data_IF_717294415859
#
_entry.id   IF_717294415859
#
_cell.length_a   1.000
_cell.length_b   1.000
_cell.length_c   1.000
_cell.angle_alpha   90.00
_cell.angle_beta   90.00
_cell.angle_gamma   90.00
#
_symmetry.space_group_name_H-M   'P 1'
#
loop_
_entity.id
_entity.type
_entity.pdbx_description
1 polymer ?
#
# COMPACT_ATOMS: atom_id res chain seq x y z
N UNK A 1 -8.10 5.04 -32.47
CA UNK A 1 -7.57 6.06 -30.92
C UNK A 1 -8.21 5.39 -30.06
N UNK A 2 -9.45 5.49 -30.05
CA UNK A 2 -10.32 5.45 -28.61
C UNK A 2 -10.10 3.98 -28.04
N UNK A 3 -10.55 3.10 -28.94
CA UNK A 3 -10.31 1.62 -28.80
C UNK A 3 -8.67 0.92 -28.40
N UNK A 4 -7.70 1.53 -28.90
CA UNK A 4 -6.17 1.53 -28.30
C UNK A 4 -6.29 2.28 -26.62
N UNK A 5 -6.79 3.43 -26.28
CA UNK A 5 -6.83 3.83 -25.54
C UNK A 5 -7.40 2.96 -24.31
N UNK A 6 -8.73 2.21 -24.55
CA UNK A 6 -9.56 1.41 -23.75
C UNK A 6 -8.13 0.30 -23.33
N UNK A 7 -8.04 -0.57 -24.38
CA UNK A 7 -6.78 -2.03 -24.49
C UNK A 7 -5.85 -1.41 -23.62
N UNK A 8 -4.97 -0.28 -23.73
CA UNK A 8 -4.24 0.33 -23.05
C UNK A 8 -4.65 0.18 -21.34
N UNK A 9 -5.83 0.87 -20.96
CA UNK A 9 -6.01 1.04 -19.79
C UNK A 9 -6.17 0.07 -18.86
N UNK A 10 -6.97 -1.10 -19.79
CA UNK A 10 -7.63 -2.70 -19.13
C UNK A 10 -6.15 -3.13 -19.00
N UNK A 11 -4.95 -3.03 -19.78
CA UNK A 11 -3.81 -3.88 -19.73
C UNK A 11 -3.15 -3.38 -18.40
N UNK A 12 -3.33 -1.97 -17.94
CA UNK A 12 -2.30 -1.52 -16.69
C UNK A 12 -3.28 -2.10 -15.57
N UNK A 13 -4.74 -2.34 -16.00
CA UNK A 13 -5.49 -2.51 -14.64
C UNK A 13 -4.98 -3.92 -14.37
N UNK A 14 -4.42 -5.06 -15.04
CA UNK A 14 -4.70 -6.53 -15.45
C UNK A 14 -2.98 -6.58 -14.74
N UNK A 15 -2.39 -5.72 -15.13
CA UNK A 15 -0.68 -6.08 -15.08
C UNK A 15 -0.22 -4.91 -14.61
N UNK A 16 -0.25 -4.61 -12.86
CA UNK A 16 0.42 -3.62 -12.21
C UNK A 16 2.15 -3.35 -12.83
N UNK A 17 2.77 -4.39 -12.98
CA UNK A 17 3.99 -4.22 -13.33
C UNK A 17 4.18 -3.73 -15.01
N UNK A 18 3.49 -4.01 -15.58
CA UNK A 18 3.62 -3.13 -16.33
C UNK A 18 3.20 -1.42 -17.15
N UNK A 19 2.15 -1.21 -16.15
CA UNK A 19 2.12 0.09 -15.67
C UNK A 19 3.04 0.61 -14.65
N UNK A 20 3.68 -0.02 -13.74
CA UNK A 20 4.97 0.53 -13.10
C UNK A 20 5.86 1.12 -14.22
N UNK A 21 6.10 0.12 -15.40
CA UNK A 21 7.03 0.49 -16.34
C UNK A 21 6.85 1.42 -17.11
N UNK A 22 5.32 2.03 -17.21
CA UNK A 22 5.16 3.08 -17.95
C UNK A 22 5.14 4.47 -17.18
N UNK A 23 5.40 3.80 -15.44
CA UNK A 23 5.47 5.06 -14.45
C UNK A 23 6.89 5.30 -14.67
N UNK A 24 8.06 4.52 -15.41
CA UNK A 24 9.60 5.14 -15.28
C UNK A 24 9.85 3.93 -14.27
N UNK A 25 9.11 2.89 -13.19
CA UNK A 25 9.43 2.22 -12.42
C UNK A 25 9.50 0.79 -13.15
N UNK A 26 10.94 0.76 -13.18
CA UNK A 26 11.51 -0.88 -13.16
C UNK A 26 11.59 -1.86 -12.05
N UNK A 27 10.53 -2.46 -12.50
CA UNK A 27 10.75 -3.92 -10.94
C UNK A 27 11.56 -5.11 -10.94
N UNK A 28 12.23 -5.02 -9.94
CA UNK A 28 12.98 -6.36 -9.74
C UNK A 28 12.18 -7.55 -9.64
N UNK A 29 12.62 -8.82 -9.43
CA UNK A 29 11.70 -9.94 -9.95
C UNK A 29 10.62 -10.16 -8.59
N UNK A 30 11.29 -10.00 -7.41
CA UNK A 30 10.31 -9.84 -5.86
C UNK A 30 9.40 -8.96 -5.94
N UNK A 31 9.23 -7.65 -6.32
CA UNK A 31 8.54 -6.55 -6.42
C UNK A 31 7.57 -6.77 -7.50
N UNK A 32 7.89 -7.35 -8.81
CA UNK A 32 6.80 -7.84 -9.61
C UNK A 32 6.08 -8.95 -8.83
N UNK A 33 6.52 -9.61 -8.37
CA UNK A 33 6.02 -10.76 -7.33
C UNK A 33 4.69 -10.40 -6.32
N UNK A 34 5.12 -9.29 -5.52
CA UNK A 34 4.59 -8.78 -4.43
C UNK A 34 3.54 -7.84 -5.31
N UNK A 35 3.82 -6.90 -6.56
CA UNK A 35 2.72 -6.24 -7.26
C UNK A 35 1.86 -6.93 -7.88
N UNK A 36 1.71 -8.41 -8.46
CA UNK A 36 0.93 -9.19 -8.77
C UNK A 36 0.39 -10.27 -8.46
N UNK A 37 0.83 -10.54 -7.18
CA UNK A 37 0.45 -11.08 -5.51
C UNK A 37 -1.42 -10.10 -5.63
N UNK A 38 -1.93 -11.88 -5.49
CA UNK A 38 -3.82 -11.57 -5.11
C UNK A 38 -3.63 -12.46 -3.21
N UNK A 39 -2.58 -12.27 -3.06
CA UNK A 39 -2.96 -12.86 -1.71
C UNK A 39 -3.50 -11.65 -0.45
N UNK A 40 -4.82 -11.83 0.39
CA UNK A 40 -4.90 -11.56 1.38
C UNK A 40 -3.63 -10.53 2.30
N UNK A 41 -2.76 -11.35 2.58
CA UNK A 41 -2.12 -11.30 3.61
C UNK A 41 -0.18 -11.65 3.29
N UNK A 42 0.49 -10.83 3.19
CA UNK A 42 1.30 -10.65 3.05
C UNK A 42 2.92 -10.28 4.25
N UNK A 43 3.71 -11.06 4.98
CA UNK A 43 4.83 -10.72 5.14
C UNK A 43 5.98 -10.60 4.63
N UNK A 44 6.63 -9.06 4.49
CA UNK A 44 8.06 -8.74 3.58
C UNK A 44 8.73 -8.11 4.54
N UNK A 45 10.04 -9.36 4.80
CA UNK A 45 11.06 -9.03 5.65
C UNK A 45 12.55 -8.72 4.21
N UNK A 46 12.76 -7.57 4.45
CA UNK A 46 13.74 -6.84 3.31
C UNK A 46 14.70 -6.11 4.04
N UNK A 47 15.57 -6.50 2.98
CA UNK A 47 16.77 -5.37 3.45
C UNK A 47 16.40 -4.00 3.40
N UNK A 48 17.83 -3.53 3.67
CA UNK A 48 17.25 -1.67 3.83
C UNK A 48 17.87 -1.25 2.29
N UNK A 49 16.37 -0.16 1.58
CA UNK A 49 16.89 0.31 0.72
C UNK A 49 16.61 -0.30 -0.73
N UNK A 50 16.23 -1.42 -0.34
CA UNK A 50 15.35 -2.72 -1.22
C UNK A 50 14.17 -2.57 -1.89
N UNK A 51 13.78 -0.67 -1.72
CA UNK A 51 12.95 -0.27 -2.64
C UNK A 51 11.43 -1.04 -1.94
N UNK A 52 11.18 -1.63 -0.85
CA UNK A 52 10.19 -1.93 -0.68
C UNK A 52 8.86 -1.30 -0.13
N UNK A 53 9.31 0.28 -0.19
CA UNK A 53 8.29 1.04 0.50
C UNK A 53 7.31 2.05 -1.10
N UNK A 54 8.71 2.45 -1.96
CA UNK A 54 8.24 2.62 -3.26
C UNK A 54 7.21 1.28 -4.16
N UNK A 55 7.35 0.46 -3.77
CA UNK A 55 7.14 -0.94 -4.46
C UNK A 55 5.36 -0.97 -3.72
N UNK A 56 5.14 -0.19 -2.76
CA UNK A 56 3.82 -0.83 -1.57
C UNK A 56 3.17 0.66 -2.16
N UNK A 57 4.05 1.94 -1.99
CA UNK A 57 3.36 3.04 -2.66
C UNK A 57 2.57 3.30 -3.96
N UNK A 58 3.02 2.25 -5.06
CA UNK A 58 2.86 2.33 -6.64
C UNK A 58 1.54 1.48 -6.31
N UNK A 59 1.61 0.56 -5.48
CA UNK A 59 0.64 -0.73 -5.13
C UNK A 59 -0.68 0.20 -4.90
N UNK A 60 -0.74 0.22 -4.02
CA UNK A 60 -1.51 1.58 -3.48
C UNK A 60 -2.04 2.47 -4.12
N UNK A 61 -1.34 3.20 -5.31
CA UNK A 61 -1.98 4.00 -6.04
C UNK A 61 -2.55 2.92 -7.35
N UNK A 62 -1.74 1.97 -7.82
CA UNK A 62 -2.54 1.08 -8.31
C UNK A 62 -3.59 0.95 -8.37
N UNK A 63 -3.81 0.38 -7.16
CA UNK A 63 -5.58 -0.09 -6.41
C UNK A 63 -6.82 0.84 -6.38
N UNK A 64 -5.95 2.40 -6.07
CA UNK A 64 -7.23 3.19 -6.00
C UNK A 64 -7.34 3.87 -7.47
N UNK A 65 -6.56 4.11 -8.42
CA UNK A 65 -6.63 3.91 -9.86
C UNK A 65 -7.85 2.84 -10.47
N UNK A 66 -7.63 1.79 -10.47
CA UNK A 66 -8.46 0.81 -11.19
C UNK A 66 -9.18 0.03 -10.30
N UNK A 67 -9.51 0.39 -9.11
CA UNK A 67 -10.79 -0.26 -8.63
C UNK A 67 -11.34 1.12 -7.87
N UNK A 68 -12.27 1.40 -8.35
CA UNK A 68 -12.85 3.01 -7.88
C UNK A 68 -13.54 2.28 -6.74
N UNK A 69 -13.37 3.77 -5.65
CA UNK A 69 -14.14 3.00 -3.92
C UNK A 69 -12.96 2.92 -3.05
N UNK A 70 -12.17 2.13 -3.63
CA UNK A 70 -10.76 1.70 -3.19
C UNK A 70 -10.24 2.65 -1.69
N UNK A 71 -10.30 2.18 -0.32
CA UNK A 71 -9.53 2.81 0.78
C UNK A 71 -8.08 2.11 0.67
N UNK A 72 -7.19 3.19 0.55
CA UNK A 72 -5.61 2.54 1.07
C UNK A 72 -5.35 3.25 2.59
N UNK A 73 -5.05 2.58 3.80
CA UNK A 73 -4.46 3.20 4.28
C UNK A 73 -2.50 2.70 4.27
N UNK A 74 -2.00 3.63 4.45
CA UNK A 74 -0.68 3.35 4.73
C UNK A 74 0.03 3.80 6.09
N UNK A 75 0.28 2.76 7.16
CA UNK A 75 0.75 2.79 8.02
C UNK A 75 2.35 3.01 7.88
N UNK A 76 2.67 4.16 8.93
CA UNK A 76 4.25 3.71 9.66
C UNK A 76 4.90 4.55 10.83
N UNK A 77 6.27 4.20 11.42
CA UNK A 77 5.82 4.44 12.80
C UNK A 77 5.84 5.88 12.90
N UNK A 78 6.17 6.97 12.45
CA UNK A 78 6.38 8.14 13.12
C UNK A 78 5.27 8.64 11.56
N UNK A 79 4.83 10.15 12.06
CA UNK A 79 4.09 11.16 11.08
C UNK A 79 4.88 11.40 9.69
N UNK A 80 6.07 11.93 10.46
CA UNK A 80 7.37 12.06 9.42
C UNK A 80 7.33 10.87 8.39
N UNK A 81 7.31 9.29 9.08
CA UNK A 81 7.80 8.26 7.63
C UNK A 81 6.15 8.61 7.11
N UNK A 82 5.20 8.85 7.41
CA UNK A 82 4.07 8.56 6.78
C UNK A 82 3.73 10.07 5.78
N UNK A 83 4.63 10.78 6.05
CA UNK A 83 5.22 12.26 4.97
C UNK A 83 6.09 11.65 4.08
N UNK A 84 6.89 10.58 4.23
CA UNK A 84 8.00 10.49 3.53
C UNK A 84 7.34 8.90 2.23
N UNK A 85 6.47 8.22 2.64
CA UNK A 85 5.74 6.86 2.03
C UNK A 85 4.88 7.66 1.53
N UNK A 86 3.98 8.91 1.95
CA UNK A 86 3.10 9.43 0.82
C UNK A 86 3.31 10.14 0.02
N UNK A 87 4.90 10.62 -0.23
CA UNK A 87 5.71 11.61 -1.43
C UNK A 87 5.53 10.58 -2.37
N UNK A 88 5.98 9.07 -2.03
CA UNK A 88 6.02 8.43 -3.35
C UNK A 88 5.01 7.90 -3.99
N UNK A 89 3.77 8.21 -3.18
CA UNK A 89 2.40 7.90 -3.71
C UNK A 89 2.13 8.83 -5.23
N UNK A 90 2.42 10.64 -3.98
CA UNK A 90 2.25 11.63 -4.72
C UNK A 90 3.29 11.76 -6.47
N UNK A 91 4.72 11.50 -6.10
CA UNK A 91 5.32 11.21 -6.94
C UNK A 91 5.17 10.33 -7.76
N UNK A 92 4.21 8.94 -8.02
CA UNK A 92 4.03 8.19 -9.31
C UNK A 92 2.25 8.74 -9.50
N UNK A 93 1.79 9.21 -8.81
CA UNK A 93 0.53 9.69 -9.35
C UNK A 93 0.99 11.36 -10.26
N UNK A 94 1.95 12.43 -10.17
CA UNK A 94 2.22 13.38 -10.81
C UNK A 94 2.98 12.65 -12.11
N UNK A 95 2.83 11.61 -12.16
CA UNK A 95 3.34 10.40 -13.50
C UNK A 95 1.96 10.11 -14.64
N UNK A 96 1.02 9.80 -14.14
CA UNK A 96 0.28 9.76 -14.67
C UNK A 96 -0.41 10.57 -15.97
N UNK A 97 -0.26 9.52 -17.35
CA UNK A 97 -0.71 10.50 -18.31
C UNK A 97 -1.83 11.02 -18.18
N UNK A 98 -2.81 9.79 -18.07
CA UNK A 98 -4.60 10.19 -17.53
C UNK A 98 -4.71 9.85 -16.33
N UNK A 99 -4.66 11.11 -15.44
CA UNK A 99 -4.70 10.86 -13.69
C UNK A 99 -6.26 10.69 -13.70
N UNK A 100 -7.02 10.36 -12.68
CA UNK A 100 -8.35 10.10 -12.35
C UNK A 100 -8.01 11.68 -11.52
N UNK A 101 -8.98 12.51 -11.81
CA UNK A 101 -8.54 14.00 -11.04
C UNK A 101 -9.27 13.78 -9.60
N UNK A 102 -8.07 14.66 -8.99
CA UNK A 102 -8.38 14.81 -7.53
C UNK A 102 -9.50 15.44 -6.65
N UNK A 103 -10.10 14.88 -5.74
CA UNK A 103 -11.21 15.79 -5.35
C UNK A 103 -10.76 16.53 -4.09
N UNK A 104 -9.67 16.01 -3.09
CA UNK A 104 -8.72 16.54 -2.55
C UNK A 104 -7.22 15.80 -1.49
N UNK A 105 -6.36 17.16 -1.74
CA UNK A 105 -4.65 16.52 -1.66
C UNK A 105 -4.33 16.91 -0.34
N UNK A 106 -3.49 16.31 0.33
CA UNK A 106 -2.72 16.89 1.31
C UNK A 106 -1.31 16.38 1.08
N UNK A 107 -0.64 16.38 2.04
CA UNK A 107 0.92 15.97 2.69
C UNK A 107 0.61 14.23 2.96
N UNK A 108 -0.42 14.12 2.78
CA UNK A 108 -0.78 12.81 3.85
C UNK A 108 -2.01 11.81 2.67
N UNK A 109 -2.48 12.39 2.29
CA UNK A 109 -4.00 11.95 1.73
C UNK A 109 -4.20 12.87 0.33
N UNK A 110 -4.53 11.64 -0.51
CA UNK A 110 -5.48 11.47 -1.89
C UNK A 110 -6.63 11.13 -1.70
N UNK A 111 -7.81 11.78 -2.48
CA UNK A 111 -8.74 11.90 -2.75
C UNK A 111 -9.23 11.65 -4.40
N UNK A 112 -10.23 10.73 -4.95
CA UNK A 112 -10.12 10.92 -5.76
C UNK A 112 -11.81 10.86 -6.67
N UNK A 113 -11.60 10.99 -7.29
CA UNK A 113 -13.25 11.79 -8.20
C UNK A 113 -13.77 10.16 -8.87
N UNK A 114 -13.33 8.86 -8.61
CA UNK A 114 -13.74 7.32 -8.48
C UNK A 114 -14.00 7.11 -6.97
N UNK A 115 -14.39 8.03 -6.17
CA UNK A 115 -14.25 7.55 -4.99
C UNK A 115 -13.04 6.57 -3.90
N UNK A 116 -11.95 6.45 -4.46
CA UNK A 116 -10.82 6.22 -4.18
C UNK A 116 -9.96 7.14 -3.07
N UNK A 117 -9.75 6.66 -2.35
CA UNK A 117 -8.67 7.27 -0.79
C UNK A 117 -7.66 6.41 -0.62
N UNK A 118 -6.09 7.27 -0.77
CA UNK A 118 -5.22 6.75 0.06
C UNK A 118 -5.05 7.84 0.95
N UNK A 119 -4.56 7.51 2.24
CA UNK A 119 -4.06 7.91 3.43
C UNK A 119 -3.19 7.21 3.75
N UNK A 120 -2.32 8.38 4.08
CA UNK A 120 -0.76 7.77 4.93
C UNK A 120 -1.09 8.20 6.65
N UNK A 121 -0.53 7.08 7.71
CA UNK A 121 -1.36 7.81 8.74
C UNK A 121 0.32 6.79 9.70
N UNK A 122 0.27 8.32 10.94
CA UNK A 122 1.49 7.68 11.77
C UNK A 122 1.00 6.66 12.52
N UNK A 123 1.87 5.57 13.14
CA UNK A 123 1.68 4.64 14.13
C UNK A 123 0.73 4.39 14.93
N UNK A 124 -0.17 5.45 15.22
CA UNK A 124 -0.79 5.61 16.97
C UNK A 124 -2.33 4.55 16.39
N UNK A 125 -2.72 4.28 17.24
CA UNK A 125 -3.96 3.42 17.46
C UNK A 125 -5.17 4.58 17.40
N UNK A 126 -5.13 5.70 17.96
CA UNK A 126 -5.99 6.89 17.93
C UNK A 126 -6.41 7.24 16.41
N UNK A 127 -5.30 7.51 15.55
CA UNK A 127 -5.55 7.48 13.98
C UNK A 127 -5.82 6.68 12.86
N UNK A 128 -5.97 5.74 13.50
CA UNK A 128 -6.40 4.76 12.30
C UNK A 128 -7.95 4.24 13.13
N UNK A 129 -8.53 4.19 14.10
CA UNK A 129 -9.93 4.41 14.57
C UNK A 129 -10.77 5.53 14.08
N UNK A 130 -12.05 4.78 13.23
CA UNK A 130 -12.56 5.62 12.20
C UNK A 130 -12.73 5.49 11.03
N UNK A 131 -11.72 4.75 10.30
CA UNK A 131 -12.07 4.79 8.78
C UNK A 131 -12.43 2.86 9.18
N UNK A 132 -13.77 3.09 8.08
CA UNK A 132 -14.22 1.27 7.60
C UNK A 132 -14.23 1.27 6.50
N UNK A 133 -13.90 0.30 5.55
CA UNK A 133 -14.33 -0.81 4.57
C UNK A 133 -13.16 -0.60 3.96
N UNK A 134 -12.02 -0.56 4.46
CA UNK A 134 -10.46 -0.87 3.58
C UNK A 134 -10.13 -2.22 3.12
N UNK A 135 -9.84 -1.76 2.18
CA UNK A 135 -9.32 -2.43 0.86
C UNK A 135 -8.01 -2.87 1.04
N UNK A 136 -7.41 -2.20 1.39
CA UNK A 136 -5.62 -2.29 1.49
C UNK A 136 -5.09 -1.57 2.60
N UNK A 137 -4.15 -2.47 3.37
CA UNK A 137 -3.41 -2.18 4.77
C UNK A 137 -2.40 -2.41 4.50
N UNK A 138 -1.71 -0.99 4.19
CA UNK A 138 0.37 -1.32 4.01
C UNK A 138 0.53 -0.91 5.31
N UNK A 139 1.34 -1.25 6.20
CA UNK A 139 2.50 -1.09 7.41
C UNK A 139 3.67 -1.64 6.76
N UNK A 140 4.44 -0.40 6.84
CA UNK A 140 5.89 0.53 6.71
C UNK A 140 6.87 0.23 7.30
N UNK A 141 7.32 -0.24 7.70
CA UNK A 141 8.58 -0.33 8.79
C UNK A 141 8.24 -1.16 9.84
N UNK A 142 7.26 -1.77 9.23
CA UNK A 142 6.32 -3.05 10.61
C UNK A 142 7.11 -3.84 11.69
N UNK A 143 8.19 -4.08 12.07
CA UNK A 143 9.10 -4.15 13.06
C UNK A 143 9.31 -3.19 13.56
N UNK A 144 9.10 -1.80 13.71
CA UNK A 144 9.11 -0.44 14.77
C UNK A 144 7.55 0.06 14.87
N UNK A 145 6.51 -0.39 14.11
CA UNK A 145 5.07 -0.10 14.69
C UNK A 145 4.51 -1.20 15.93
N UNK A 146 4.01 -0.43 16.92
CA UNK A 146 3.85 -0.76 18.48
C UNK A 146 2.71 -1.88 18.36
N UNK A 147 2.88 -3.39 19.12
CA UNK A 147 1.65 -4.20 19.05
C UNK A 147 0.57 -3.48 18.90
N UNK A 148 0.35 -3.17 20.27
CA UNK A 148 -1.05 -2.45 20.24
C UNK A 148 -1.91 -1.63 18.76
N UNK A 149 -1.15 -0.98 17.87
CA UNK A 149 -1.64 -0.64 17.16
C UNK A 149 -2.13 -1.78 15.83
N UNK A 150 -0.77 -2.73 15.57
CA UNK A 150 -1.00 -4.23 15.12
C UNK A 150 -2.06 -4.76 14.96
N UNK A 151 -2.58 -5.21 16.77
CA UNK A 151 -3.77 -5.62 17.28
C UNK A 151 -4.88 -4.97 16.75
N UNK A 152 -5.18 -4.06 17.01
CA UNK A 152 -6.06 -2.74 16.96
C UNK A 152 -6.58 -2.68 15.04
N UNK A 153 -6.17 -3.10 14.19
CA UNK A 153 -6.22 -2.42 12.87
C UNK A 153 -6.54 -3.83 12.39
N UNK A 154 -6.10 -5.25 12.89
CA UNK A 154 -6.22 -6.64 12.30
C UNK A 154 -7.64 -6.61 11.69
N UNK A 155 -8.72 -6.25 12.85
CA UNK A 155 -10.18 -6.78 12.88
C UNK A 155 -10.72 -6.08 11.66
N UNK A 156 -9.72 -4.68 11.51
CA UNK A 156 -10.25 -4.05 10.38
C UNK A 156 -10.77 -4.64 9.27
N UNK A 157 -9.83 -5.61 8.54
CA UNK A 157 -9.72 -6.14 7.02
C UNK A 157 -10.69 -7.76 7.37
N UNK A 158 -11.12 -7.79 8.60
CA UNK A 158 -12.03 -8.65 8.80
C UNK A 158 -13.31 -8.74 8.25
N UNK A 159 -13.74 -7.50 8.38
CA UNK A 159 -15.33 -7.16 7.81
C UNK A 159 -15.16 -6.74 6.03
N UNK A 160 -14.34 -6.05 5.81
CA UNK A 160 -14.06 -5.52 4.55
C UNK A 160 -13.32 -6.82 3.33
N UNK A 161 -12.72 -8.14 4.20
CA UNK A 161 -12.29 -8.68 3.21
C UNK A 161 -10.74 -8.28 2.90
N UNK A 162 -10.07 -7.05 2.99
CA UNK A 162 -9.17 -6.29 2.55
C UNK A 162 -7.82 -7.31 3.03
N UNK A 163 -6.73 -6.24 2.07
CA UNK A 163 -5.68 -6.83 1.95
C UNK A 163 -4.53 -6.53 2.90
N UNK A 164 -3.67 -7.41 3.61
CA UNK A 164 -2.91 -6.58 4.52
C UNK A 164 -1.22 -6.86 4.05
N UNK A 165 -0.74 -5.86 3.66
CA UNK A 165 0.61 -6.18 3.42
C UNK A 165 1.41 -5.35 4.72
N UNK A 166 2.50 -6.09 5.14
CA UNK A 166 3.46 -5.44 6.29
C UNK A 166 5.08 -5.98 5.60
N UNK A 167 5.66 -4.77 5.80
CA UNK A 167 6.97 -4.88 5.44
C UNK A 167 7.93 -3.96 6.06
N UNK A 168 9.24 -4.74 6.78
CA UNK A 168 9.98 -4.53 7.19
C UNK A 168 11.63 -4.88 7.26
N UNK A 169 12.35 -3.94 7.96
CA UNK A 169 13.67 -4.32 8.06
C UNK A 169 13.97 -5.42 9.48
N UNK A 170 14.85 -6.15 9.65
CA UNK A 170 14.32 -7.02 11.20
C UNK A 170 14.62 -6.40 12.20
N UNK A 171 14.06 -6.13 13.64
CA UNK A 171 14.14 -5.71 14.55
C UNK A 171 15.07 -6.23 15.63
N UNK A 172 15.41 -7.68 15.42
CA UNK A 172 15.76 -8.57 16.59
C UNK A 172 14.25 -9.02 16.85
N UNK A 173 14.23 -10.53 17.71
CA UNK A 173 13.64 -11.51 18.05
C UNK A 173 12.71 -10.59 18.72
N UNK A 174 11.72 -9.43 18.90
CA UNK A 174 10.82 -8.95 19.47
C UNK A 174 9.44 -8.41 18.78
N UNK A 175 8.57 -8.02 19.57
CA UNK A 175 7.34 -7.75 18.95
C UNK A 175 6.65 -8.36 17.99
N UNK A 176 5.82 -7.68 17.84
CA UNK A 176 4.21 -8.59 17.09
C UNK A 176 5.39 -9.57 15.53
N UNK A 177 5.76 -8.22 14.76
CA UNK A 177 6.22 -8.62 13.62
C UNK A 177 7.36 -10.64 13.48
N UNK A 178 8.33 -9.86 14.52
CA UNK A 178 8.62 -10.92 14.76
C UNK A 178 8.50 -12.50 14.90
N UNK A 179 7.17 -12.30 15.98
CA UNK A 179 6.27 -13.38 16.13
C UNK A 179 5.42 -13.69 15.25
N UNK A 180 4.95 -13.05 14.12
CA UNK A 180 4.12 -13.27 12.77
C UNK A 180 4.98 -13.90 11.93
N UNK A 181 6.40 -13.46 11.89
CA UNK A 181 7.34 -13.75 10.59
C UNK A 181 8.10 -15.43 10.66
N UNK A 182 7.97 -15.90 12.55
CA UNK A 182 8.72 -17.41 12.75
C UNK A 182 7.61 -18.28 13.38
N UNK A 183 5.83 -17.73 13.30
CA UNK A 183 5.01 -18.33 13.90
C UNK A 183 3.60 -18.19 13.08
N UNK A 184 3.55 -17.22 12.01
CA UNK A 184 2.46 -17.22 11.10
C UNK A 184 2.11 -17.68 10.26
N UNK A 185 2.61 -19.04 9.74
CA UNK A 185 2.36 -20.02 9.13
C UNK A 185 1.44 -19.92 7.89
N UNK A 186 0.67 -20.33 7.50
CA UNK A 186 -0.66 -20.24 6.54
C UNK A 186 -1.17 -19.05 6.39
N UNK A 187 -1.34 -18.46 7.74
CA UNK A 187 -2.01 -17.00 7.68
C UNK A 187 -1.37 -16.12 6.94
N UNK A 188 -0.02 -16.05 6.52
CA UNK A 188 0.37 -15.05 5.65
C UNK A 188 0.75 -15.50 4.57
#
# INVERSE_FOLDING_TARGET
MADLHLARRVAHALDPVAWAAELGFETDPWQADVLRSASGRMLLNCHRQSGKSTTTALLALHEAVHRPGTLALLLSPSLRQSGELFRKVADFYGRLAEAVPPEAESALRLELSNGSRIVSLPGKEATVRGYSGVSLLIVDEAARVPDELYYSIRPMLAVSGGRLLTLSTPFGKRGWWFQEWSEGGDDW
#
